data_IF_231387439721
#
_entry.id   IF_231387439721
#
_cell.length_a   1.000
_cell.length_b   1.000
_cell.length_c   1.000
_cell.angle_alpha   90.00
_cell.angle_beta   90.00
_cell.angle_gamma   90.00
#
_symmetry.space_group_name_H-M   'P 1'
#
loop_
_entity.id
_entity.type
_entity.pdbx_description
1 polymer ?
#
# COMPACT_ATOMS: atom_id res chain seq x y z
N UNK A 1 12.12 -7.57 18.52
CA UNK A 1 13.28 -6.59 17.69
C UNK A 1 13.99 -7.34 17.67
N UNK A 2 14.48 -8.10 15.66
CA UNK A 2 15.02 -8.94 15.47
C UNK A 2 16.28 -7.98 14.88
N UNK A 3 17.91 -8.02 15.59
CA UNK A 3 19.03 -7.78 15.44
C UNK A 3 19.89 -8.18 14.72
N UNK A 4 20.62 -7.97 13.52
CA UNK A 4 21.58 -9.06 13.00
C UNK A 4 22.82 -7.94 13.37
N UNK A 5 23.96 -9.17 13.35
CA UNK A 5 25.49 -8.97 14.08
C UNK A 5 25.47 -7.47 13.64
N UNK A 6 25.19 -6.86 12.99
CA UNK A 6 25.57 -5.11 12.42
C UNK A 6 24.87 -4.12 13.18
N UNK A 7 23.88 -4.34 13.50
CA UNK A 7 22.90 -3.40 14.22
C UNK A 7 21.72 -3.30 13.32
N UNK A 8 21.43 -3.15 12.14
CA UNK A 8 20.21 -2.99 11.62
C UNK A 8 19.40 -4.28 11.96
N UNK A 9 18.49 -3.57 12.32
CA UNK A 9 16.66 -3.84 12.27
C UNK A 9 16.07 -3.31 10.96
N UNK A 10 14.82 -4.48 10.98
CA UNK A 10 14.12 -4.31 9.59
C UNK A 10 13.47 -2.47 9.55
N UNK A 11 13.13 -2.08 10.43
CA UNK A 11 12.60 -1.19 10.74
C UNK A 11 14.03 0.12 9.89
N UNK A 12 15.09 -0.11 10.23
CA UNK A 12 16.07 1.41 9.78
C UNK A 12 16.50 0.70 8.38
N UNK A 13 15.99 -0.24 8.16
CA UNK A 13 15.96 -0.59 6.34
C UNK A 13 14.69 -0.07 5.79
N UNK A 14 13.48 -0.30 6.05
CA UNK A 14 12.35 0.37 5.66
C UNK A 14 12.62 1.70 5.90
N UNK A 15 12.96 2.74 6.36
CA UNK A 15 13.35 3.95 6.75
C UNK A 15 14.59 4.09 5.77
N UNK A 16 15.45 3.56 5.46
CA UNK A 16 16.55 3.85 4.50
C UNK A 16 15.85 3.55 3.07
N UNK A 17 15.13 2.13 2.32
CA UNK A 17 14.36 2.09 1.31
C UNK A 17 13.53 3.38 0.92
N UNK A 18 12.63 3.48 2.02
CA UNK A 18 11.56 4.40 1.77
C UNK A 18 12.57 5.90 1.32
N UNK A 19 13.37 6.28 1.82
CA UNK A 19 14.14 7.68 1.69
C UNK A 19 14.98 7.83 0.13
N UNK A 20 15.17 6.41 -0.29
CA UNK A 20 15.85 5.75 -1.65
C UNK A 20 14.81 6.15 -2.85
N UNK A 21 13.66 5.58 -2.22
CA UNK A 21 12.41 5.48 -3.13
C UNK A 21 12.02 7.20 -3.10
N UNK A 22 12.17 7.76 -2.19
CA UNK A 22 11.89 9.28 -2.05
C UNK A 22 12.77 10.21 -3.46
N UNK A 23 14.35 9.68 -2.97
CA UNK A 23 15.27 10.10 -4.04
C UNK A 23 15.22 9.68 -5.58
N UNK A 24 14.01 8.90 -5.92
CA UNK A 24 14.27 8.35 -7.16
C UNK A 24 15.19 7.08 -7.03
N UNK A 25 15.74 6.66 -6.61
CA UNK A 25 17.23 5.45 -6.64
C UNK A 25 16.07 4.28 -6.41
N UNK A 26 15.29 4.02 -7.06
CA UNK A 26 14.24 2.69 -7.21
C UNK A 26 15.28 1.18 -6.73
N UNK A 27 16.35 1.54 -7.71
CA UNK A 27 17.29 0.26 -7.66
C UNK A 27 17.41 -0.20 -6.39
N UNK A 28 18.05 0.97 -5.40
CA UNK A 28 18.80 0.74 -4.07
C UNK A 28 17.39 0.53 -2.97
N UNK A 29 16.21 1.31 -3.02
CA UNK A 29 15.04 1.01 -2.54
C UNK A 29 14.69 -0.42 -2.80
N UNK A 30 14.72 -0.95 -3.56
CA UNK A 30 13.97 -2.34 -3.85
C UNK A 30 14.70 -3.35 -3.50
N UNK A 31 16.75 -3.27 -3.33
CA UNK A 31 17.01 -4.25 -3.14
C UNK A 31 17.06 -4.05 -1.23
N UNK A 32 17.11 -2.91 -0.63
CA UNK A 32 16.37 -2.58 0.51
C UNK A 32 15.96 -3.41 1.05
N UNK A 33 14.55 -3.45 0.23
CA UNK A 33 13.27 -4.26 0.68
C UNK A 33 13.67 -5.82 0.93
N UNK A 34 14.37 -6.09 -0.37
CA UNK A 34 14.87 -7.84 -0.01
C UNK A 34 15.49 -7.65 0.87
N UNK A 35 16.63 -6.67 1.93
CA UNK A 35 17.00 -7.09 2.98
C UNK A 35 16.27 -6.84 3.92
N UNK A 36 15.32 -6.05 4.24
CA UNK A 36 14.10 -6.36 5.18
C UNK A 36 13.39 -7.22 5.06
N UNK A 37 12.80 -7.96 3.94
CA UNK A 37 12.16 -9.48 3.74
C UNK A 37 12.83 -10.42 4.35
N UNK A 38 14.31 -10.79 3.83
CA UNK A 38 15.24 -11.42 4.39
C UNK A 38 15.47 -11.66 5.81
N UNK A 39 15.91 -10.67 6.75
CA UNK A 39 15.62 -10.02 8.12
C UNK A 39 14.33 -10.23 8.57
N UNK A 40 13.16 -10.21 8.23
CA UNK A 40 11.84 -10.62 9.01
C UNK A 40 10.77 -11.11 7.60
N UNK A 41 11.01 -12.17 7.47
CA UNK A 41 9.41 -12.73 6.15
C UNK A 41 8.39 -12.41 5.93
N UNK A 42 7.97 -12.06 7.39
CA UNK A 42 6.66 -11.98 7.58
C UNK A 42 6.05 -10.72 8.35
N UNK A 43 7.26 -9.57 7.79
CA UNK A 43 6.92 -8.02 8.58
C UNK A 43 5.98 -7.76 6.93
N UNK A 44 4.65 -7.38 7.19
CA UNK A 44 3.63 -6.43 6.04
C UNK A 44 3.88 -4.97 6.11
N UNK A 45 5.28 -4.16 6.93
CA UNK A 45 5.76 -3.29 6.38
C UNK A 45 6.46 -3.64 5.30
N UNK A 46 6.97 -4.29 5.45
CA UNK A 46 8.67 -4.50 4.37
C UNK A 46 7.53 -4.94 2.82
N UNK A 47 6.65 -5.71 3.26
CA UNK A 47 5.78 -5.87 1.86
C UNK A 47 5.08 -4.97 1.47
N UNK A 48 4.55 -4.04 2.17
CA UNK A 48 3.67 -2.76 1.92
C UNK A 48 5.20 -1.86 0.95
N UNK A 49 6.40 -1.65 1.73
CA UNK A 49 7.58 -0.62 1.00
C UNK A 49 7.86 -1.20 -0.18
N UNK A 50 8.07 -2.59 -0.27
CA UNK A 50 8.16 -3.57 -1.86
C UNK A 50 6.84 -2.90 -2.57
N UNK A 51 5.58 -3.01 -2.61
CA UNK A 51 4.72 -2.52 -3.12
C UNK A 51 4.75 -1.56 -3.88
N UNK A 52 5.37 -0.45 -2.94
CA UNK A 52 5.02 1.01 -2.99
C UNK A 52 5.90 1.27 -4.66
N UNK A 53 7.61 0.65 -4.02
CA UNK A 53 8.96 0.72 -4.55
C UNK A 53 8.15 0.30 -6.08
N UNK A 54 7.48 -1.22 -5.89
CA UNK A 54 7.32 -1.55 -7.28
C UNK A 54 6.14 -0.74 -8.31
N UNK A 55 5.44 -0.29 -7.45
CA UNK A 55 4.71 0.78 -8.14
C UNK A 55 5.36 2.12 -9.10
N UNK A 56 6.39 2.67 -8.26
CA UNK A 56 6.94 3.70 -8.99
C UNK A 56 7.77 2.94 -10.40
N UNK A 57 8.65 1.91 -9.98
CA UNK A 57 9.02 1.34 -11.11
C UNK A 57 8.36 0.69 -12.31
N UNK A 58 6.68 0.58 -11.79
CA UNK A 58 5.96 0.18 -12.90
C UNK A 58 5.51 -1.13 -12.87
N UNK A 59 6.36 -1.68 -12.02
CA UNK A 59 6.25 -3.18 -11.82
C UNK A 59 4.41 -3.42 -11.36
N UNK A 60 3.40 -3.68 -12.05
CA UNK A 60 2.18 -3.75 -11.03
C UNK A 60 2.00 -5.28 -10.81
N UNK A 61 2.89 -5.80 -11.41
CA UNK A 61 2.77 -7.48 -10.93
C UNK A 61 3.39 -7.65 -9.81
N UNK A 62 4.48 -7.19 -9.74
CA UNK A 62 5.45 -7.41 -8.16
C UNK A 62 4.45 -6.39 -7.42
N UNK A 63 4.05 -5.19 -7.78
CA UNK A 63 3.13 -4.47 -6.99
C UNK A 63 1.86 -5.14 -6.27
N UNK A 64 1.04 -5.97 -7.07
CA UNK A 64 -0.29 -6.74 -6.70
C UNK A 64 -0.02 -7.68 -5.61
N UNK A 65 1.37 -8.59 -6.38
CA UNK A 65 1.70 -9.54 -4.96
C UNK A 65 2.53 -9.33 -3.94
N UNK A 66 2.74 -8.25 -3.73
CA UNK A 66 3.79 -7.61 -2.28
C UNK A 66 2.30 -6.89 -1.94
N UNK A 67 1.22 -6.34 -2.22
CA UNK A 67 0.27 -5.97 -1.64
C UNK A 67 -0.87 -6.89 -1.02
N UNK A 68 -1.23 -7.97 -1.75
CA UNK A 68 -1.98 -8.90 -1.61
C UNK A 68 -1.35 -9.76 0.07
N UNK A 69 0.25 -9.92 -0.23
CA UNK A 69 1.03 -10.29 1.15
C UNK A 69 0.99 -9.86 2.09
N UNK A 70 0.74 -8.34 2.50
CA UNK A 70 0.68 -7.22 3.12
C UNK A 70 -0.83 -7.90 3.89
N UNK A 71 -1.99 -7.96 2.81
CA UNK A 71 -3.16 -8.09 3.39
C UNK A 71 -3.56 -9.52 3.98
N UNK A 72 -2.77 -10.27 3.77
CA UNK A 72 -2.66 -11.76 3.96
C UNK A 72 -2.04 -11.65 5.14
N UNK A 73 -0.98 -11.12 5.85
CA UNK A 73 0.00 -11.03 7.32
C UNK A 73 -1.07 -9.68 7.95
N UNK A 74 -1.53 -8.76 7.47
CA UNK A 74 -2.98 -8.46 8.10
C UNK A 74 -3.87 -7.97 7.46
N UNK A 75 -5.05 -8.41 7.47
CA UNK A 75 -6.28 -7.88 7.24
C UNK A 75 -6.65 -6.69 7.10
N UNK A 76 -6.14 -5.88 8.27
CA UNK A 76 -6.67 -4.38 8.39
C UNK A 76 -6.03 -3.54 8.16
N UNK A 77 -5.14 -3.62 7.27
CA UNK A 77 -3.98 -3.09 6.80
C UNK A 77 -4.70 -1.74 5.75
N UNK A 78 -5.46 -0.68 6.26
CA UNK A 78 -5.79 0.15 5.32
C UNK A 78 -4.94 0.73 3.80
N UNK A 79 -3.81 1.11 3.99
CA UNK A 79 -3.00 1.58 2.91
C UNK A 79 -3.41 0.61 2.01
N UNK A 80 -2.98 -0.90 2.07
CA UNK A 80 -2.79 -1.88 1.08
C UNK A 80 -3.97 -2.42 0.46
N UNK A 81 -4.61 -2.33 1.48
CA UNK A 81 -6.16 -2.23 0.70
C UNK A 81 -6.38 -1.42 -0.38
N UNK A 82 -6.46 0.36 0.15
CA UNK A 82 -6.65 0.63 -0.91
C UNK A 82 -5.30 1.01 -2.18
N UNK A 83 -4.03 0.79 -1.86
CA UNK A 83 -3.31 0.74 -2.77
C UNK A 83 -3.62 -0.31 -3.95
N UNK A 84 -4.01 -1.64 -3.38
CA UNK A 84 -4.43 -2.83 -4.39
C UNK A 84 -5.85 -2.46 -4.89
N UNK A 85 -6.72 -1.43 -4.55
CA UNK A 85 -7.77 -1.08 -5.07
C UNK A 85 -7.75 -0.24 -6.76
N UNK A 86 -6.44 0.76 -6.22
CA UNK A 86 -6.52 1.53 -7.33
C UNK A 86 -5.92 0.84 -8.57
N UNK A 87 -4.58 -0.22 -8.03
CA UNK A 87 -3.74 -1.00 -8.75
C UNK A 87 -5.29 -1.81 -9.61
N UNK A 88 -5.99 -2.60 -9.23
CA UNK A 88 -6.91 -2.88 -9.83
C UNK A 88 -7.63 -2.72 -11.00
N UNK A 89 -8.05 -1.40 -10.50
CA UNK A 89 -8.93 -0.11 -11.72
C UNK A 89 -7.88 0.29 -12.85
N UNK A 90 -7.07 0.61 -11.99
CA UNK A 90 -6.14 0.17 -13.51
C UNK A 90 -6.00 -0.69 -14.21
N UNK A 91 -5.81 -2.04 -13.96
CA UNK A 91 -5.49 -2.72 -14.62
C UNK A 91 -7.05 -3.11 -15.28
N UNK A 92 -8.11 -2.27 -14.91
CA UNK A 92 -9.22 -2.47 -15.82
C UNK A 92 -10.04 -3.45 -14.64
N UNK A 93 -9.57 -4.31 -13.58
CA UNK A 93 -10.57 -5.13 -13.22
C UNK A 93 -11.79 -4.67 -11.90
N UNK A 94 -12.26 -3.21 -12.35
CA UNK A 94 -13.03 -2.66 -11.48
C UNK A 94 -13.89 -3.08 -10.51
N UNK A 95 -14.43 -4.63 -10.62
CA UNK A 95 -15.18 -5.29 -9.60
C UNK A 95 -14.80 -5.28 -8.13
N UNK A 96 -13.10 -6.19 -8.45
CA UNK A 96 -11.95 -6.35 -7.65
C UNK A 96 -11.80 -5.39 -6.87
N UNK A 97 -11.15 -3.86 -8.16
CA UNK A 97 -10.87 -3.28 -7.14
C UNK A 97 -10.98 -2.11 -6.16
N UNK A 98 -13.14 -2.11 -6.75
CA UNK A 98 -13.81 -1.37 -5.90
C UNK A 98 -14.05 -2.16 -4.61
N UNK A 99 -14.24 -3.50 -4.65
CA UNK A 99 -14.02 -4.15 -3.67
C UNK A 99 -13.13 -4.10 -2.41
N UNK A 100 -11.99 -4.09 -2.84
CA UNK A 100 -10.74 -3.88 -1.96
C UNK A 100 -10.96 -2.31 -1.67
N UNK A 101 -11.33 -1.05 -1.98
CA UNK A 101 -11.42 0.36 -1.95
C UNK A 101 -12.77 0.11 -0.88
N UNK A 102 -13.73 -0.28 -0.97
CA UNK A 102 -14.64 -0.95 0.09
C UNK A 102 -14.32 -1.20 1.53
N UNK A 103 -13.32 -2.23 1.40
CA UNK A 103 -12.55 -2.67 2.53
C UNK A 103 -11.73 -1.48 3.22
N UNK A 104 -10.78 -0.66 2.50
CA UNK A 104 -9.88 0.44 3.00
C UNK A 104 -10.85 1.02 3.62
N UNK A 105 -12.40 1.67 2.90
CA UNK A 105 -13.20 2.81 3.51
C UNK A 105 -13.55 2.30 4.88
N UNK A 106 -13.82 0.92 4.85
CA UNK A 106 -14.55 0.11 6.15
C UNK A 106 -13.43 0.31 7.33
N UNK A 107 -12.53 -0.22 6.88
CA UNK A 107 -11.11 -0.23 7.86
C UNK A 107 -11.11 1.01 8.70
N UNK A 108 -10.79 2.01 7.73
CA UNK A 108 -10.72 3.40 8.27
C UNK A 108 -11.49 4.18 8.85
N UNK A 109 -12.93 3.62 8.97
CA UNK A 109 -14.05 3.97 9.34
C UNK A 109 -13.83 3.60 11.07
N UNK A 110 -13.28 2.22 11.12
CA UNK A 110 -13.24 1.69 12.23
C UNK A 110 -12.14 2.28 13.13
N UNK A 111 -11.06 2.83 12.57
CA UNK A 111 -10.18 3.45 13.48
C UNK A 111 -10.37 4.91 14.21
N UNK A 112 -9.81 5.43 14.80
CA UNK A 112 -9.68 6.41 15.65
C UNK A 112 -9.51 7.59 14.81
N UNK A 113 -11.13 8.51 14.44
CA UNK A 113 -10.77 9.86 13.00
C UNK A 113 -9.56 10.67 13.28
N UNK A 114 -8.26 10.91 14.38
CA UNK A 114 -7.49 11.56 14.74
C UNK A 114 -6.29 10.41 14.53
N UNK A 115 -6.28 9.58 14.43
CA UNK A 115 -5.34 8.22 14.05
C UNK A 115 -4.80 8.74 13.30
N UNK A 116 -3.53 8.28 12.93
CA UNK A 116 -2.78 8.74 11.52
C UNK A 116 -2.37 7.09 10.73
N UNK A 117 -2.09 7.42 9.35
CA UNK A 117 -1.70 6.07 8.51
C UNK A 117 -0.51 6.21 8.75
N UNK A 118 0.03 4.51 8.64
CA UNK A 118 1.37 4.42 9.39
C UNK A 118 2.54 5.18 7.84
N UNK A 119 1.58 4.67 6.60
CA UNK A 119 3.34 5.46 5.94
C UNK A 119 2.62 6.55 5.34
N UNK A 120 1.47 7.06 5.69
CA UNK A 120 1.22 8.15 4.97
C UNK A 120 1.50 9.81 5.89
N UNK A 121 2.50 10.21 6.17
CA UNK A 121 3.06 11.27 6.66
C UNK A 121 1.77 12.67 7.29
N UNK A 122 1.50 12.72 8.67
CA UNK A 122 0.26 13.71 8.37
C UNK A 122 -1.12 13.18 8.02
N UNK A 123 -1.28 12.19 7.38
CA UNK A 123 -2.62 11.69 7.13
C UNK A 123 -3.68 11.30 8.27
N UNK A 124 -4.55 11.68 8.26
CA UNK A 124 -5.03 11.12 9.54
C UNK A 124 -6.62 9.95 8.78
N UNK A 125 -7.14 9.22 9.64
CA UNK A 125 -8.04 8.51 9.29
C UNK A 125 -9.36 9.25 8.83
N UNK A 126 -9.62 10.04 9.13
CA UNK A 126 -10.92 11.35 8.75
C UNK A 126 -10.51 11.65 7.55
N UNK A 127 -9.22 12.24 7.56
CA UNK A 127 -8.80 12.68 5.75
C UNK A 127 -8.86 12.08 4.63
N UNK A 128 -8.21 10.66 5.13
CA UNK A 128 -8.16 9.60 3.80
C UNK A 128 -9.75 8.99 3.86
N UNK A 129 -10.86 9.11 4.54
CA UNK A 129 -11.75 8.60 4.19
C UNK A 129 -12.31 9.68 3.20
N UNK A 130 -12.20 11.15 3.69
CA UNK A 130 -12.64 12.08 3.09
C UNK A 130 -11.86 11.90 1.32
N UNK A 131 -11.16 11.86 1.53
CA UNK A 131 -10.41 11.30 0.26
C UNK A 131 -10.72 10.27 -0.95
N UNK A 132 -10.62 9.09 -0.26
CA UNK A 132 -11.09 8.17 -0.71
C UNK A 132 -12.82 8.18 -0.91
N UNK A 133 -13.86 8.69 -0.14
CA UNK A 133 -15.11 8.31 -0.41
C UNK A 133 -14.72 9.75 -1.72
N UNK A 134 -14.46 10.69 -1.94
CA UNK A 134 -14.26 11.69 -3.57
C UNK A 134 -13.47 10.28 -4.50
N UNK A 135 -12.81 9.78 -4.27
CA UNK A 135 -11.96 8.64 -5.48
C UNK A 135 -13.37 7.58 -5.73
N UNK A 136 -13.64 7.31 -4.63
CA UNK A 136 -14.75 6.09 -5.23
C UNK A 136 -16.02 6.56 -6.25
N UNK A 137 -16.25 7.83 -5.70
CA UNK A 137 -17.15 8.71 -6.38
C UNK A 137 -16.76 9.13 -8.19
N UNK A 138 -15.92 9.53 -7.99
CA UNK A 138 -15.19 9.63 -9.18
C UNK A 138 -15.13 8.36 -10.14
N UNK A 139 -14.44 6.92 -9.70
CA UNK A 139 -14.60 5.88 -10.36
C UNK A 139 -16.10 5.31 -10.46
N UNK A 140 -17.35 5.44 -9.81
CA UNK A 140 -18.41 5.07 -9.77
C UNK A 140 -19.23 5.80 -11.07
N UNK A 141 -18.86 6.97 -11.55
CA UNK A 141 -19.40 7.73 -12.90
C UNK A 141 -18.95 6.87 -13.76
N UNK A 142 -17.63 6.54 -14.28
CA UNK A 142 -17.22 5.78 -15.24
C UNK A 142 -17.78 4.67 -15.23
N UNK A 143 -18.21 3.88 -14.25
CA UNK A 143 -19.34 2.87 -14.77
C UNK A 143 -20.51 2.62 -15.62
N UNK A 144 -20.73 3.88 -14.87
CA UNK A 144 -22.41 3.94 -15.73
C UNK A 144 -22.21 4.52 -16.85
N UNK A 145 -20.97 5.22 -17.73
CA UNK A 145 -20.50 5.14 -19.41
C UNK A 145 -20.44 3.74 -19.98
N UNK A 146 -19.74 2.77 -19.24
CA UNK A 146 -19.57 1.57 -19.87
C UNK A 146 -19.84 0.44 -20.25
N UNK A 147 -21.33 0.33 -19.53
CA UNK A 147 -22.76 -0.53 -18.78
C UNK A 147 -23.78 -0.19 -20.28
N UNK A 148 -23.65 0.79 -20.90
CA UNK A 148 -24.25 0.95 -22.10
C UNK A 148 -23.90 0.66 -23.75
N UNK A 149 -23.06 -0.08 -23.84
CA UNK A 149 -22.48 0.11 -25.16
C UNK A 149 -22.77 -2.10 -25.22
#
# INVERSE_FOLDING_TARGET
>A
MMINKQGKSADLLQHKAKVMANLGDLQAAHALCDECLTLDPLDKHSYFLSAMVSLEIGDDLAAETSLRKTIYLDATFVEAHFQLGMLLIKQQKAVAGNKSLHNALKLARSAPPAGELHHAAGMTFQRFIEILEHEMDMYAGDEQVNSNG
#
